data_IF_372414352087
#
_entry.id   IF_372414352087
#
_cell.length_a   1.000
_cell.length_b   1.000
_cell.length_c   1.000
_cell.angle_alpha   90.00
_cell.angle_beta   90.00
_cell.angle_gamma   90.00
#
_symmetry.space_group_name_H-M   'P 1'
#
loop_
_entity.id
_entity.type
_entity.pdbx_description
1 polymer ?
#
# COMPACT_ATOMS: atom_id res chain seq x y z
N UNK A 1 5.29 -10.50 -23.69
CA UNK A 1 6.07 -10.63 -22.91
C UNK A 1 6.20 -9.34 -21.76
N UNK A 2 5.72 -9.24 -20.77
CA UNK A 2 6.03 -8.37 -20.10
C UNK A 2 7.78 -8.07 -20.21
N UNK A 3 8.03 -6.88 -21.43
CA UNK A 3 9.13 -7.03 -21.85
C UNK A 3 9.64 -5.16 -21.68
N UNK A 4 10.60 -4.54 -21.58
CA UNK A 4 11.43 -3.48 -21.21
C UNK A 4 10.66 -2.11 -21.97
N UNK A 5 9.62 -2.40 -22.87
CA UNK A 5 9.02 -1.30 -23.71
C UNK A 5 8.13 -1.30 -23.23
N UNK A 6 7.05 -2.29 -22.80
CA UNK A 6 6.20 -1.83 -22.03
C UNK A 6 5.97 -1.22 -20.27
N UNK A 7 7.25 -1.76 -19.88
CA UNK A 7 7.75 -1.38 -18.27
C UNK A 7 7.70 0.19 -18.52
N UNK A 8 8.85 0.72 -19.51
CA UNK A 8 9.11 2.26 -19.80
C UNK A 8 7.64 2.89 -20.24
N UNK A 9 7.04 2.30 -21.29
CA UNK A 9 5.73 2.93 -21.45
C UNK A 9 4.90 3.22 -20.27
N UNK A 10 4.81 2.39 -18.97
CA UNK A 10 3.63 2.06 -17.78
C UNK A 10 4.38 2.93 -17.39
N UNK A 11 5.69 3.92 -17.07
CA UNK A 11 6.54 4.55 -16.38
C UNK A 11 6.27 5.79 -16.79
N UNK A 12 6.31 6.00 -18.54
CA UNK A 12 6.60 7.14 -18.85
C UNK A 12 4.74 8.07 -18.61
N UNK A 13 3.93 6.89 -18.47
CA UNK A 13 2.61 7.45 -18.79
C UNK A 13 2.30 8.13 -17.16
N UNK A 14 3.27 7.35 -16.08
CA UNK A 14 3.28 8.40 -14.69
C UNK A 14 4.11 8.99 -14.19
N UNK A 15 4.94 9.51 -15.08
CA UNK A 15 5.96 10.46 -14.69
C UNK A 15 6.90 11.27 -16.02
N UNK A 16 6.41 11.08 -16.89
CA UNK A 16 6.91 11.78 -18.51
C UNK A 16 7.07 13.55 -18.10
N UNK A 17 5.66 14.02 -17.45
CA UNK A 17 5.95 15.53 -16.98
C UNK A 17 6.81 15.83 -16.26
N UNK A 18 7.46 15.17 -15.60
CA UNK A 18 8.84 15.34 -14.24
C UNK A 18 9.82 14.84 -14.38
N UNK A 19 9.96 13.70 -15.00
CA UNK A 19 10.89 13.07 -15.55
C UNK A 19 11.64 13.15 -16.93
N UNK A 20 12.63 13.56 -17.06
CA UNK A 20 14.04 13.35 -18.39
C UNK A 20 13.80 11.71 -18.77
N UNK A 21 13.52 11.52 -20.12
CA UNK A 21 13.10 10.07 -20.71
C UNK A 21 14.67 9.47 -20.25
N UNK A 22 16.03 9.61 -20.17
CA UNK A 22 16.94 8.94 -19.48
C UNK A 22 16.73 8.59 -18.17
N UNK A 23 16.59 8.61 -17.00
CA UNK A 23 15.68 8.68 -15.54
C UNK A 23 14.52 7.39 -15.70
N UNK A 24 13.55 7.71 -16.54
CA UNK A 24 12.33 6.92 -16.47
C UNK A 24 13.13 5.62 -16.98
N UNK A 25 14.01 5.65 -18.21
CA UNK A 25 14.58 4.24 -18.77
C UNK A 25 15.39 3.79 -17.57
N UNK A 26 16.33 4.27 -17.13
CA UNK A 26 16.68 3.72 -15.61
C UNK A 26 15.75 3.37 -14.67
N UNK A 27 14.47 3.80 -14.33
CA UNK A 27 14.01 3.09 -13.71
C UNK A 27 13.11 1.94 -14.10
N UNK A 28 13.02 1.79 -15.28
CA UNK A 28 12.21 0.53 -16.23
C UNK A 28 13.25 -0.14 -16.28
N UNK A 29 14.51 0.05 -16.42
CA UNK A 29 15.31 -1.16 -16.31
C UNK A 29 15.78 -2.03 -14.85
N UNK A 30 15.42 -0.92 -13.99
CA UNK A 30 15.47 -1.25 -12.65
C UNK A 30 14.40 -2.29 -12.31
N UNK A 31 13.35 -1.87 -12.61
CA UNK A 31 11.73 -2.55 -12.35
C UNK A 31 12.18 -3.62 -13.43
N UNK A 32 12.26 -3.61 -14.46
CA UNK A 32 12.56 -5.27 -15.17
C UNK A 32 13.51 -5.63 -14.40
N UNK A 33 14.12 -5.58 -13.72
CA UNK A 33 15.59 -6.38 -13.10
C UNK A 33 14.94 -6.75 -11.93
N UNK A 34 14.23 -6.00 -11.07
CA UNK A 34 13.45 -6.46 -10.09
C UNK A 34 11.83 -7.52 -10.32
N UNK A 35 11.34 -7.28 -10.94
CA UNK A 35 10.31 -8.11 -11.72
C UNK A 35 11.52 -9.80 -12.09
N UNK A 36 12.45 -9.58 -12.76
CA UNK A 36 12.93 -10.69 -13.03
C UNK A 36 14.11 -11.64 -11.83
N UNK A 37 14.07 -10.66 -11.25
CA UNK A 37 14.96 -11.32 -9.71
C UNK A 37 13.92 -11.93 -9.16
N UNK A 38 12.70 -11.38 -8.93
CA UNK A 38 11.40 -11.48 -7.87
C UNK A 38 12.57 -10.84 -6.55
N UNK A 39 13.55 -9.88 -6.64
CA UNK A 39 14.37 -9.21 -5.44
C UNK A 39 14.11 -7.72 -5.16
N UNK A 40 14.52 -6.97 -4.42
CA UNK A 40 14.69 -5.92 -4.24
C UNK A 40 16.28 -5.47 -3.98
N UNK A 41 17.46 -6.64 -3.90
CA UNK A 41 18.77 -6.79 -3.91
C UNK A 41 19.31 -5.64 -4.97
N UNK A 42 19.89 -4.69 -4.93
CA UNK A 42 21.15 -4.28 -5.48
C UNK A 42 21.55 -4.76 -6.74
N UNK A 43 22.05 -6.18 -6.38
CA UNK A 43 23.46 -6.89 -7.31
C UNK A 43 21.78 -7.68 -7.86
N UNK A 44 20.62 -8.11 -7.26
CA UNK A 44 20.09 -9.52 -7.53
C UNK A 44 19.09 -8.72 -8.43
N UNK A 45 18.64 -7.42 -8.47
CA UNK A 45 17.98 -6.37 -10.03
C UNK A 45 18.78 -6.15 -11.08
N UNK A 46 20.24 -5.99 -10.84
CA UNK A 46 21.38 -5.63 -11.46
C UNK A 46 21.74 -6.84 -12.31
N UNK A 47 21.44 -8.30 -11.82
CA UNK A 47 21.43 -9.69 -12.41
C UNK A 47 20.35 -9.99 -12.89
N UNK A 48 19.05 -9.57 -12.71
CA UNK A 48 18.31 -9.75 -13.30
C UNK A 48 18.12 -8.88 -14.90
N UNK A 49 18.31 -7.52 -14.48
CA UNK A 49 18.34 -6.70 -15.57
C UNK A 49 19.45 -7.42 -16.48
N UNK A 50 20.76 -7.58 -16.32
CA UNK A 50 21.73 -8.63 -17.45
C UNK A 50 21.22 -9.92 -17.91
N UNK A 51 19.98 -10.55 -17.23
CA UNK A 51 19.81 -11.76 -17.66
C UNK A 51 18.52 -11.13 -18.80
N UNK A 52 17.79 -10.94 -18.40
CA UNK A 52 16.29 -9.95 -19.56
C UNK A 52 17.29 -9.77 -20.45
N UNK A 53 18.24 -8.80 -20.43
CA UNK A 53 19.05 -8.23 -21.56
C UNK A 53 19.69 -8.47 -22.05
N UNK A 54 20.51 -9.93 -21.91
CA UNK A 54 21.84 -10.21 -22.56
C UNK A 54 23.16 -9.13 -21.98
N UNK A 55 23.09 -8.23 -20.89
CA UNK A 55 24.03 -7.32 -20.87
C UNK A 55 24.74 -7.85 -19.69
N UNK A 56 26.36 -7.11 -19.62
CA UNK A 56 27.25 -7.50 -18.70
C UNK A 56 26.25 -7.66 -17.58
N UNK A 57 26.63 -8.56 -16.39
CA UNK A 57 26.15 -8.35 -15.07
C UNK A 57 26.74 -7.11 -14.16
N UNK A 58 28.40 -6.94 -14.76
CA UNK A 58 28.66 -5.72 -13.90
C UNK A 58 28.39 -4.52 -13.96
N UNK A 59 28.10 -4.16 -15.10
CA UNK A 59 27.63 -2.78 -15.51
C UNK A 59 26.14 -2.86 -15.45
N UNK A 60 25.51 -3.59 -15.17
CA UNK A 60 24.03 -3.44 -15.05
C UNK A 60 23.50 -3.44 -13.47
N UNK A 61 24.88 -3.99 -12.35
CA UNK A 61 24.70 -3.76 -11.09
C UNK A 61 25.08 -2.54 -10.70
N UNK A 62 25.90 -1.70 -11.36
CA UNK A 62 26.68 -0.59 -11.31
C UNK A 62 25.59 0.42 -11.99
N UNK A 63 24.51 0.05 -12.82
CA UNK A 63 23.47 0.88 -13.23
C UNK A 63 22.50 1.19 -12.28
N UNK A 64 21.65 0.26 -11.37
CA UNK A 64 21.21 0.09 -10.01
C UNK A 64 21.29 0.93 -8.92
N UNK A 65 22.52 0.64 -8.57
CA UNK A 65 23.38 1.29 -7.57
C UNK A 65 23.54 2.98 -8.33
N UNK A 66 23.96 3.55 -8.98
CA UNK A 66 24.13 4.69 -9.83
C UNK A 66 22.19 5.52 -9.58
N UNK A 67 21.70 4.87 -10.12
CA UNK A 67 19.72 5.10 -10.00
C UNK A 67 19.86 5.42 -8.61
N UNK A 68 19.93 4.43 -7.91
CA UNK A 68 19.51 5.06 -6.19
C UNK A 68 20.60 5.65 -5.45
N UNK A 69 21.61 6.57 -6.03
CA UNK A 69 22.28 7.30 -5.78
C UNK A 69 21.80 9.14 -6.60
N UNK A 70 20.95 8.16 -7.25
CA UNK A 70 20.63 9.67 -8.57
C UNK A 70 19.94 10.43 -7.54
N UNK A 71 20.31 12.17 -7.39
CA UNK A 71 19.54 13.12 -6.63
C UNK A 71 18.64 13.83 -7.43
N UNK A 72 19.03 13.43 -9.19
CA UNK A 72 17.69 14.17 -9.77
C UNK A 72 16.48 13.28 -10.14
N UNK A 73 16.28 12.38 -8.81
CA UNK A 73 14.92 11.30 -8.57
C UNK A 73 14.97 11.67 -7.42
N UNK A 74 13.82 12.70 -7.14
CA UNK A 74 13.19 13.09 -5.90
C UNK A 74 11.80 12.44 -5.32
N UNK A 75 11.74 11.18 -4.95
CA UNK A 75 10.78 10.51 -4.86
C UNK A 75 10.13 11.13 -4.01
N UNK A 76 9.51 12.16 -3.31
CA UNK A 76 9.26 13.05 -3.16
C UNK A 76 7.84 13.68 -3.13
N UNK A 77 8.85 14.36 -4.71
CA UNK A 77 8.02 15.02 -5.75
C UNK A 77 7.48 13.96 -6.73
N UNK A 78 7.90 12.69 -7.00
CA UNK A 78 7.44 11.78 -7.74
C UNK A 78 6.00 11.09 -7.57
N UNK A 79 5.93 11.11 -5.89
CA UNK A 79 5.10 10.92 -5.51
C UNK A 79 3.67 11.14 -5.23
N UNK A 80 3.81 12.65 -6.19
CA UNK A 80 2.36 13.18 -6.58
C UNK A 80 1.86 13.17 -7.73
N UNK A 81 2.81 12.60 -8.82
CA UNK A 81 2.66 12.04 -10.02
C UNK A 81 2.08 10.82 -9.69
N UNK A 82 2.84 9.74 -8.89
CA UNK A 82 1.77 8.56 -8.50
C UNK A 82 0.99 8.40 -7.95
N UNK A 83 0.46 9.08 -7.32
CA UNK A 83 -1.11 9.51 -6.65
C UNK A 83 -1.84 9.58 -7.75
N UNK A 84 -1.94 11.03 -8.16
CA UNK A 84 -2.82 11.24 -9.54
C UNK A 84 -2.75 9.93 -10.21
N UNK A 85 -2.00 8.95 -10.98
CA UNK A 85 -1.86 7.97 -11.75
C UNK A 85 -2.88 7.15 -10.84
N UNK A 86 -2.63 6.79 -9.71
CA UNK A 86 -3.04 5.71 -8.96
C UNK A 86 -4.58 5.60 -8.97
N UNK A 87 -5.28 6.93 -8.33
CA UNK A 87 -6.35 7.20 -8.24
C UNK A 87 -7.00 7.72 -9.28
N UNK A 88 -6.66 8.67 -10.28
CA UNK A 88 -7.05 9.20 -11.66
C UNK A 88 -8.60 9.93 -11.13
N UNK A 89 -9.41 9.33 -11.48
CA UNK A 89 -11.21 9.19 -11.03
C UNK A 89 -12.23 9.13 -9.99
N UNK A 90 -11.08 8.35 -9.27
CA UNK A 90 -11.89 7.77 -7.75
C UNK A 90 -12.49 9.02 -7.42
N UNK A 91 -13.72 8.57 -7.32
CA UNK A 91 -14.49 9.68 -6.43
C UNK A 91 -14.34 9.61 -4.54
N UNK A 92 -14.10 8.35 -4.50
CA UNK A 92 -13.51 7.75 -2.79
C UNK A 92 -12.55 6.95 -2.65
N UNK A 93 -11.65 6.77 -2.01
CA UNK A 93 -10.78 6.11 -1.45
C UNK A 93 -10.48 5.67 -0.35
N UNK A 94 -10.29 4.39 0.05
CA UNK A 94 -9.75 4.15 1.84
C UNK A 94 -8.33 4.08 1.67
N UNK A 95 -7.86 4.79 2.83
CA UNK A 95 -6.46 4.42 2.94
C UNK A 95 -5.90 3.99 4.20
N UNK A 96 -5.09 3.03 4.35
CA UNK A 96 -4.74 2.05 5.56
C UNK A 96 -3.28 3.13 5.73
N UNK A 97 -2.90 3.34 7.04
CA UNK A 97 -1.87 4.01 7.44
C UNK A 97 -1.24 3.24 8.49
N UNK A 98 0.21 3.01 8.03
CA UNK A 98 0.95 2.14 9.26
C UNK A 98 2.36 2.29 9.14
N UNK A 99 3.26 2.25 10.08
CA UNK A 99 4.58 1.93 10.00
C UNK A 99 5.64 0.93 9.59
N UNK A 100 6.55 0.64 8.89
CA UNK A 100 7.17 -0.72 9.05
C UNK A 100 8.28 -0.66 9.36
N UNK A 101 9.09 -1.50 10.02
CA UNK A 101 10.51 -1.48 10.30
C UNK A 101 12.00 -2.00 9.82
N UNK A 102 12.86 -1.44 9.33
CA UNK A 102 14.01 -1.70 9.05
C UNK A 102 14.83 -2.07 10.00
N UNK A 103 15.00 -2.35 11.23
CA UNK A 103 15.93 -2.50 11.99
C UNK A 103 17.39 -2.83 11.94
N UNK A 104 17.65 -3.76 11.39
CA UNK A 104 18.81 -3.82 10.22
C UNK A 104 19.57 -2.41 10.14
N UNK A 105 19.39 -1.22 9.56
CA UNK A 105 19.70 -0.30 9.21
C UNK A 105 19.40 1.14 10.15
N UNK A 106 18.37 0.78 11.08
CA UNK A 106 18.24 1.73 12.20
C UNK A 106 17.15 2.74 11.69
N UNK A 107 16.48 2.27 10.32
CA UNK A 107 15.40 3.43 9.93
C UNK A 107 13.97 2.44 10.52
N UNK A 108 12.97 3.13 9.77
CA UNK A 108 11.61 3.10 9.74
C UNK A 108 11.26 3.30 8.55
N UNK A 109 9.48 3.13 7.88
CA UNK A 109 9.34 3.87 7.04
C UNK A 109 7.67 3.72 6.90
N UNK A 110 7.32 5.05 7.01
CA UNK A 110 5.68 5.47 7.32
C UNK A 110 5.11 5.29 5.95
N UNK A 111 3.74 4.37 5.86
CA UNK A 111 3.39 4.23 4.39
C UNK A 111 2.17 4.60 4.32
N UNK A 112 1.20 5.42 3.45
CA UNK A 112 -0.39 5.16 3.29
C UNK A 112 -0.38 4.38 1.74
N UNK A 113 -1.06 3.18 2.48
CA UNK A 113 -1.72 2.70 0.96
C UNK A 113 -2.67 2.00 0.90
N UNK A 114 -3.67 2.80 -0.50
CA UNK A 114 -4.82 2.10 -0.92
C UNK A 114 -5.38 0.90 -0.29
N UNK A 115 -6.44 0.94 0.11
CA UNK A 115 -7.31 -0.69 0.50
C UNK A 115 -7.92 -1.03 -1.25
N UNK A 116 -7.63 -2.10 -1.17
CA UNK A 116 -8.18 -3.08 -2.58
C UNK A 116 -9.47 -4.17 -2.10
N UNK A 117 -10.04 -4.50 -3.15
CA UNK A 117 -10.91 -5.62 -2.91
C UNK A 117 -9.86 -7.40 -3.16
N UNK A 118 -7.94 -7.21 -3.30
CA UNK A 118 -7.98 -8.82 -3.75
C UNK A 118 -7.06 -8.58 -2.30
N UNK A 119 -7.25 -7.87 -1.41
CA UNK A 119 -6.48 -8.10 0.04
C UNK A 119 -4.45 -8.06 -0.43
N UNK A 120 -4.57 -7.09 -0.90
CA UNK A 120 -3.47 -6.33 -0.76
C UNK A 120 -3.35 -4.57 -1.45
N UNK A 121 -3.36 -3.81 -0.24
CA UNK A 121 -3.02 -2.75 -0.50
C UNK A 121 -1.89 -1.80 -1.23
N UNK A 122 -2.99 -0.56 -2.13
CA UNK A 122 -1.62 0.08 -3.13
C UNK A 122 -0.83 0.77 -2.28
N UNK A 123 0.47 0.93 -2.25
CA UNK A 123 1.42 2.14 -1.66
C UNK A 123 1.10 3.23 -2.80
N UNK A 124 0.20 4.46 -1.72
CA UNK A 124 0.72 5.40 -2.45
C UNK A 124 2.01 6.52 -2.06
N UNK A 125 2.14 7.02 -0.86
CA UNK A 125 2.67 7.29 -0.17
C UNK A 125 3.93 6.80 0.89
N UNK A 126 5.09 6.95 0.99
CA UNK A 126 5.86 6.67 1.71
C UNK A 126 6.99 7.48 1.95
N UNK A 127 7.08 7.62 3.16
CA UNK A 127 8.47 8.13 3.96
C UNK A 127 9.55 7.79 5.30
N UNK A 128 10.67 7.08 4.14
CA UNK A 128 11.84 6.20 5.44
C UNK A 128 12.59 7.79 5.91
N UNK A 129 12.61 7.37 7.44
CA UNK A 129 13.27 8.38 8.42
C UNK A 129 14.23 7.11 9.45
N UNK A 130 15.60 8.01 9.81
CA UNK A 130 16.02 7.13 10.79
C UNK A 130 15.77 7.19 12.13
N UNK A 131 15.49 6.07 12.72
CA UNK A 131 14.96 6.22 14.18
C UNK A 131 14.96 6.96 15.24
N UNK A 132 16.46 7.52 14.99
CA UNK A 132 17.18 8.05 15.88
C UNK A 132 16.36 9.53 15.84
N UNK A 133 15.81 9.57 14.80
CA UNK A 133 15.25 10.78 14.70
C UNK A 133 13.43 11.27 14.73
N UNK A 134 12.92 10.01 15.00
CA UNK A 134 11.43 9.71 16.07
C UNK A 134 11.38 9.87 17.08
N UNK A 135 12.45 9.78 17.69
CA UNK A 135 11.96 10.01 19.34
C UNK A 135 11.70 11.53 19.41
N UNK A 136 10.10 11.51 19.89
CA UNK A 136 9.84 12.57 20.09
C UNK A 136 9.12 13.21 19.20
N UNK A 137 9.20 12.96 17.59
CA UNK A 137 8.84 13.45 17.06
C UNK A 137 7.93 12.51 15.38
N UNK A 138 7.60 11.33 16.30
CA UNK A 138 7.08 10.61 15.65
C UNK A 138 5.86 11.26 14.73
N UNK A 139 4.69 12.01 15.50
CA UNK A 139 3.21 12.63 15.11
C UNK A 139 3.60 13.75 14.77
N UNK A 140 4.86 14.29 14.31
CA UNK A 140 5.14 15.30 13.13
C UNK A 140 5.37 14.50 11.80
N UNK A 141 5.97 13.55 11.48
CA UNK A 141 6.31 12.44 10.41
C UNK A 141 4.45 11.93 10.21
N UNK A 142 3.89 11.81 11.17
CA UNK A 142 2.46 11.28 10.49
C UNK A 142 1.84 12.37 9.80
N UNK A 143 1.62 13.57 10.44
CA UNK A 143 1.06 14.99 10.23
C UNK A 143 1.57 14.72 8.63
N UNK A 144 2.83 15.08 8.38
CA UNK A 144 3.83 15.55 7.20
C UNK A 144 3.00 14.95 6.24
N UNK A 145 3.07 13.32 6.06
CA UNK A 145 2.58 12.54 5.33
C UNK A 145 1.09 12.38 4.94
N UNK A 146 0.23 13.04 5.65
CA UNK A 146 -1.45 13.03 5.61
C UNK A 146 -1.41 14.37 4.95
N UNK A 147 -0.90 15.60 5.16
CA UNK A 147 -0.58 17.04 4.45
C UNK A 147 -0.29 16.36 2.80
N UNK A 148 1.03 15.88 3.17
CA UNK A 148 1.13 15.85 1.56
C UNK A 148 0.08 14.61 0.72
N UNK A 149 -0.35 13.72 1.34
CA UNK A 149 -1.35 13.33 0.81
C UNK A 149 -2.89 13.88 0.33
N UNK A 150 -3.36 14.91 1.13
CA UNK A 150 -4.01 16.10 0.50
C UNK A 150 -3.47 16.85 -0.38
N UNK A 151 -2.39 17.03 -0.45
CA UNK A 151 -1.55 18.16 -1.40
C UNK A 151 -1.62 17.10 -3.10
N UNK A 152 -1.42 15.74 -2.69
CA UNK A 152 -0.78 15.23 -4.08
C UNK A 152 -2.42 14.20 -4.11
N UNK A 153 -3.64 14.84 -3.77
CA UNK A 153 -5.07 14.09 -4.30
C UNK A 153 -5.84 15.09 -5.72
N UNK A 154 -6.28 14.40 -6.42
CA UNK A 154 -7.15 15.38 -7.45
C UNK A 154 -8.25 15.60 -6.34
N UNK A 155 -8.87 16.85 -7.53
CA UNK A 155 -10.05 17.54 -6.63
C UNK A 155 -11.10 16.55 -6.30
N UNK A 156 -11.53 17.28 -5.37
CA UNK A 156 -13.12 16.11 -4.88
C UNK A 156 -13.16 14.98 -5.11
N UNK A 157 -11.89 13.97 -4.23
CA UNK A 157 -11.77 12.74 -4.15
C UNK A 157 -11.75 13.19 -2.46
N UNK A 158 -12.76 12.16 -2.04
CA UNK A 158 -13.08 11.64 -0.37
C UNK A 158 -12.61 10.62 -0.23
N UNK A 159 -11.41 11.00 0.90
CA UNK A 159 -10.50 10.20 1.77
C UNK A 159 -11.13 9.63 3.16
N UNK A 160 -10.86 8.35 3.19
CA UNK A 160 -10.93 7.82 4.83
C UNK A 160 -9.79 6.86 5.51
N UNK A 161 -8.99 7.53 6.28
CA UNK A 161 -7.63 7.08 6.84
C UNK A 161 -8.49 6.32 7.70
N UNK A 162 -7.41 4.82 7.47
CA UNK A 162 -7.71 3.46 8.32
C UNK A 162 -6.49 3.61 9.33
N UNK A 163 -6.34 3.61 10.06
CA UNK A 163 -5.11 3.33 11.34
C UNK A 163 -5.45 2.21 12.81
N UNK A 164 -4.31 2.05 13.55
CA UNK A 164 -4.32 0.92 14.29
C UNK A 164 -4.42 1.98 15.50
N UNK A 165 -4.52 1.71 16.70
CA UNK A 165 -4.16 2.12 18.13
C UNK A 165 -3.23 3.55 18.45
N UNK A 166 -2.12 2.99 17.70
CA UNK A 166 -1.03 3.90 17.74
C UNK A 166 -0.86 5.16 17.22
N UNK A 167 -2.38 5.11 16.07
CA UNK A 167 -2.37 6.75 15.61
C UNK A 167 -3.70 7.30 16.30
N UNK A 168 -4.56 6.77 17.78
CA UNK A 168 -5.01 7.37 17.88
C UNK A 168 -4.79 8.57 19.04
N UNK A 169 -5.14 9.68 18.41
CA UNK A 169 -4.96 10.99 19.54
C UNK A 169 -5.70 12.20 18.94
N UNK A 170 -6.31 13.30 19.88
CA UNK A 170 -7.16 13.99 19.39
C UNK A 170 -6.32 15.32 18.47
N UNK A 171 -4.94 15.26 18.25
CA UNK A 171 -4.34 16.18 17.42
C UNK A 171 -4.57 15.68 15.71
N UNK A 172 -4.64 14.28 16.17
CA UNK A 172 -4.80 14.00 14.72
C UNK A 172 -6.10 13.81 14.59
N UNK A 173 -6.85 13.17 15.06
CA UNK A 173 -8.38 13.54 14.75
C UNK A 173 -8.82 14.66 14.21
N UNK A 174 -8.68 16.30 14.82
CA UNK A 174 -8.58 17.31 14.23
C UNK A 174 -8.11 17.45 12.94
N UNK A 175 -6.79 16.85 12.80
CA UNK A 175 -5.68 17.08 11.75
C UNK A 175 -6.83 16.48 10.90
N UNK A 176 -7.11 15.08 10.67
CA UNK A 176 -7.39 14.23 10.02
C UNK A 176 -8.82 15.30 9.51
N UNK A 177 -9.71 15.12 10.25
CA UNK A 177 -11.56 15.66 9.97
C UNK A 177 -11.07 17.34 9.78
N UNK A 178 -10.95 17.69 10.45
CA UNK A 178 -11.03 19.30 10.46
C UNK A 178 -10.21 20.43 9.82
N UNK A 179 -8.81 19.63 9.67
CA UNK A 179 -7.97 20.46 9.02
C UNK A 179 -8.22 19.73 7.41
N UNK A 180 -8.03 18.64 7.32
CA UNK A 180 -7.94 18.31 6.07
C UNK A 180 -9.23 17.74 5.27
N UNK A 181 -9.85 17.81 6.32
CA UNK A 181 -12.08 16.96 5.37
C UNK A 181 -11.44 15.71 5.39
N UNK A 182 -10.99 15.25 5.82
CA UNK A 182 -11.01 13.21 5.62
C UNK A 182 -11.42 12.95 6.54
N UNK A 183 -11.98 11.55 6.17
CA UNK A 183 -13.09 10.84 7.04
C UNK A 183 -11.76 9.97 7.61
N UNK A 184 -11.83 9.53 8.68
CA UNK A 184 -11.04 8.63 9.54
C UNK A 184 -11.80 7.29 10.35
N UNK A 185 -11.12 6.40 10.58
CA UNK A 185 -11.57 4.97 10.77
C UNK A 185 -10.20 4.30 11.87
N UNK A 186 -10.39 4.60 13.03
CA UNK A 186 -8.90 4.19 13.92
C UNK A 186 -9.67 3.38 15.27
N UNK A 187 -8.54 2.64 15.22
CA UNK A 187 -8.50 1.73 16.80
C UNK A 187 -8.45 2.27 17.61
N UNK A 188 -9.01 2.46 19.14
CA UNK A 188 -8.64 3.01 20.36
C UNK A 188 -8.33 2.11 21.02
N UNK A 189 -7.76 2.67 22.09
CA UNK A 189 -7.58 1.53 22.91
C UNK A 189 -8.65 1.27 24.00
N UNK A 190 -8.50 -0.35 24.48
CA UNK A 190 -9.70 -0.28 25.68
C UNK A 190 -9.96 0.47 26.94
N UNK A 191 -8.72 0.89 27.29
CA UNK A 191 -8.84 2.11 28.61
C UNK A 191 -9.10 3.60 27.85
N UNK A 192 -9.50 3.61 27.16
CA UNK A 192 -9.35 5.17 26.35
C UNK A 192 -11.26 5.56 27.32
N UNK A 193 -11.09 6.55 27.49
CA UNK A 193 -11.96 7.16 28.34
C UNK A 193 -12.64 8.26 27.45
N UNK A 194 -14.27 7.83 27.83
CA UNK A 194 -15.19 8.33 26.72
C UNK A 194 -16.57 8.91 27.39
N UNK A 195 -16.85 9.25 27.50
CA UNK A 195 -18.44 10.50 27.55
C UNK A 195 -19.32 10.64 26.85
N UNK A 196 -20.47 10.68 27.25
CA UNK A 196 -21.65 11.41 26.60
C UNK A 196 -21.79 12.88 26.99
N UNK A 197 -22.31 13.59 26.77
CA UNK A 197 -22.55 14.74 26.76
C UNK A 197 -23.17 15.38 28.56
N UNK A 198 -23.43 14.39 28.77
CA UNK A 198 -24.04 14.79 29.90
C UNK A 198 -23.65 13.48 30.96
N UNK A 199 -22.95 12.79 30.88
CA UNK A 199 -22.79 11.66 31.56
C UNK A 199 -20.71 11.92 32.22
N UNK A 200 -20.69 11.63 32.68
CA UNK A 200 -19.28 11.19 34.10
C UNK A 200 -18.16 10.30 32.65
N UNK A 201 -17.51 10.90 33.01
CA UNK A 201 -15.88 9.76 32.05
C UNK A 201 -15.61 8.61 32.44
N UNK A 202 -15.73 7.71 31.58
CA UNK A 202 -15.45 6.55 31.98
C UNK A 202 -14.72 5.39 30.96
N UNK A 203 -14.17 4.30 31.27
CA UNK A 203 -13.30 3.92 30.21
C UNK A 203 -14.21 2.82 29.68
N UNK A 204 -13.96 3.23 27.67
CA UNK A 204 -14.54 2.47 27.42
C UNK A 204 -15.13 0.68 26.98
N UNK A 205 -14.08 0.28 28.27
CA UNK A 205 -14.29 -1.10 28.48
C UNK A 205 -15.39 -1.63 29.05
N UNK A 206 -15.56 -0.54 30.31
CA UNK A 206 -16.51 -0.17 31.45
C UNK A 206 -17.93 -0.41 30.68
N UNK A 207 -18.25 0.41 29.98
CA UNK A 207 -19.41 1.01 29.19
C UNK A 207 -20.08 -0.45 28.02
N UNK A 208 -19.09 -1.25 27.83
CA UNK A 208 -19.20 -2.23 26.70
C UNK A 208 -18.95 -3.81 27.34
N UNK A 209 -19.81 -4.29 27.23
CA UNK A 209 -19.49 -5.72 27.43
C UNK A 209 -19.32 -6.54 26.03
N UNK A 210 -18.66 -6.71 25.25
CA UNK A 210 -18.40 -6.62 23.57
C UNK A 210 -18.77 -8.40 23.34
N UNK A 211 -19.59 -8.45 22.90
CA UNK A 211 -20.60 -9.22 21.87
C UNK A 211 -20.14 -9.59 20.54
N UNK A 212 -20.39 -10.89 20.34
CA UNK A 212 -20.76 -11.05 18.87
C UNK A 212 -21.44 -9.93 17.82
N UNK A 213 -22.49 -9.70 18.64
CA UNK A 213 -22.90 -8.33 18.11
C UNK A 213 -22.39 -7.27 18.00
N UNK A 214 -22.18 -5.86 17.11
CA UNK A 214 -21.36 -4.96 17.23
C UNK A 214 -22.27 -4.17 18.47
N UNK A 215 -21.67 -3.23 19.29
CA UNK A 215 -22.82 -2.17 19.99
C UNK A 215 -22.03 -0.59 19.22
N UNK A 216 -22.42 0.36 19.29
CA UNK A 216 -22.96 1.47 18.55
C UNK A 216 -22.46 2.20 19.50
N UNK A 217 -22.24 3.45 19.91
CA UNK A 217 -22.05 4.72 20.69
C UNK A 217 -22.14 5.51 19.71
N UNK A 218 -22.80 6.54 19.93
CA UNK A 218 -22.84 7.63 18.77
C UNK A 218 -22.64 9.13 19.44
N UNK A 219 -22.19 9.96 19.32
CA UNK A 219 -21.58 11.33 19.69
C UNK A 219 -21.04 11.03 20.64
N UNK A 220 -19.83 10.30 20.88
CA UNK A 220 -18.95 10.33 22.05
C UNK A 220 -17.87 11.05 22.03
N UNK A 221 -17.50 11.71 23.16
CA UNK A 221 -16.35 12.85 23.87
C UNK A 221 -15.18 11.91 24.14
N UNK A 222 -13.66 11.94 23.44
CA UNK A 222 -12.68 11.39 23.70
C UNK A 222 -11.92 11.40 24.54
N UNK A 223 -11.43 11.10 25.61
CA UNK A 223 -9.98 11.50 26.38
C UNK A 223 -10.23 12.73 27.19
N UNK A 224 -9.25 13.72 27.82
CA UNK A 224 -9.94 14.91 29.21
C UNK A 224 -9.90 15.91 28.39
N UNK A 225 -9.00 16.02 26.62
CA UNK A 225 -9.72 16.91 25.52
C UNK A 225 -10.93 17.01 25.26
N UNK A 226 -11.64 16.18 25.64
CA UNK A 226 -13.33 16.06 25.22
C UNK A 226 -13.22 16.17 23.55
N UNK A 227 -12.19 15.58 22.79
CA UNK A 227 -12.50 15.61 21.15
C UNK A 227 -13.89 14.67 21.19
N UNK A 228 -15.14 15.39 19.75
CA UNK A 228 -16.18 14.29 19.59
C UNK A 228 -15.47 13.60 18.47
N UNK A 229 -16.29 12.87 18.74
CA UNK A 229 -16.30 11.70 17.75
C UNK A 229 -17.76 11.15 17.16
N UNK A 230 -18.05 11.39 16.08
CA UNK A 230 -19.66 10.38 15.73
C UNK A 230 -20.45 9.26 16.01
N UNK A 231 -19.13 8.39 15.85
CA UNK A 231 -19.31 7.50 16.23
C UNK A 231 -18.28 6.13 16.75
N UNK A 232 -18.46 5.68 17.84
CA UNK A 232 -17.62 4.45 18.12
C UNK A 232 -17.95 2.91 17.98
N UNK A 233 -17.53 1.83 17.41
CA UNK A 233 -18.17 0.56 17.11
C UNK A 233 -17.12 -0.25 17.96
N UNK A 234 -18.31 -1.30 18.84
CA UNK A 234 -16.86 -1.90 19.92
C UNK A 234 -17.62 -3.13 19.41
N UNK A 235 -16.94 -4.37 19.48
CA UNK A 235 -17.24 -5.30 18.69
C UNK A 235 -15.78 -6.27 19.13
N UNK A 236 -16.46 -7.64 19.44
CA UNK A 236 -15.73 -8.81 19.71
C UNK A 236 -16.57 -10.55 19.41
N UNK A 237 -15.72 -10.95 18.35
CA UNK A 237 -16.07 -11.93 17.45
C UNK A 237 -15.68 -13.33 18.37
N UNK A 238 -16.58 -14.23 18.06
CA UNK A 238 -15.48 -15.54 18.93
C UNK A 238 -13.79 -15.27 18.74
N UNK A 239 -13.71 -15.64 17.77
CA UNK A 239 -12.33 -15.80 17.28
C UNK A 239 -11.06 -14.37 17.62
N UNK A 240 -11.81 -13.44 18.22
CA UNK A 240 -10.94 -12.47 18.39
C UNK A 240 -10.32 -12.52 19.57
N UNK A 241 -8.88 -12.20 19.46
CA UNK A 241 -8.19 -12.05 20.51
C UNK A 241 -8.30 -10.96 21.76
N UNK A 242 -8.42 -9.76 20.84
CA UNK A 242 -9.04 -8.47 21.91
C UNK A 242 -10.21 -8.51 21.04
N UNK A 243 -10.82 -7.45 22.06
CA UNK A 243 -12.24 -6.76 21.36
C UNK A 243 -11.84 -5.38 20.64
N UNK A 244 -12.27 -5.07 19.38
CA UNK A 244 -12.16 -3.50 18.92
C UNK A 244 -12.75 -2.42 19.01
N UNK A 245 -12.29 -1.41 19.43
CA UNK A 245 -12.91 -0.11 19.76
C UNK A 245 -12.86 0.53 18.22
N UNK A 246 -13.56 1.21 17.64
CA UNK A 246 -12.88 1.86 16.47
C UNK A 246 -13.79 3.15 16.35
N UNK A 247 -12.94 4.33 16.72
CA UNK A 247 -13.43 5.63 16.19
C UNK A 247 -13.70 6.15 15.21
N UNK A 248 -14.81 6.42 14.42
CA UNK A 248 -15.22 7.21 12.85
C UNK A 248 -15.65 8.23 13.16
N UNK A 249 -14.98 9.23 11.98
CA UNK A 249 -16.17 10.27 11.76
C UNK A 249 -17.27 9.77 10.79
N UNK A 250 -17.35 8.68 10.30
CA UNK A 250 -18.31 8.22 9.04
C UNK A 250 -19.49 7.79 9.88
N UNK A 251 -20.31 9.34 9.84
CA UNK A 251 -21.75 8.63 9.88
C UNK A 251 -22.89 8.11 8.98
N UNK A 252 -22.41 8.41 7.73
CA UNK A 252 -23.25 7.82 7.31
C UNK A 252 -22.95 6.21 7.28
N UNK A 253 -22.07 5.63 7.92
CA UNK A 253 -21.53 4.14 7.60
C UNK A 253 -22.09 3.48 8.58
N UNK A 254 -22.70 2.36 8.34
CA UNK A 254 -23.34 1.49 9.78
C UNK A 254 -22.40 0.46 10.27
N UNK A 255 -22.44 -0.09 11.54
CA UNK A 255 -21.51 -0.64 12.18
C UNK A 255 -20.43 -1.77 11.39
N UNK A 256 -21.64 -2.46 10.55
CA UNK A 256 -20.33 -3.79 9.38
C UNK A 256 -19.81 -3.20 8.73
N UNK A 257 -20.19 -2.07 8.12
CA UNK A 257 -19.12 -1.16 7.10
C UNK A 257 -17.76 -0.72 7.69
N UNK A 258 -18.17 0.01 8.55
CA UNK A 258 -17.06 0.31 9.78
C UNK A 258 -16.06 -1.69 9.97
N UNK A 259 -16.65 -1.73 10.59
CA UNK A 259 -15.52 -3.26 11.47
C UNK A 259 -15.23 -3.59 9.82
N UNK A 260 -15.98 -3.70 8.95
CA UNK A 260 -15.27 -4.57 7.35
C UNK A 260 -13.92 -3.59 6.81
N UNK A 261 -14.15 -2.19 6.48
CA UNK A 261 -13.17 -1.27 6.18
C UNK A 261 -12.13 -1.11 7.20
N UNK A 262 -12.13 -1.30 8.88
CA UNK A 262 -10.91 -1.50 9.54
C UNK A 262 -10.57 -3.13 9.03
N UNK A 263 -11.20 -3.83 9.08
CA UNK A 263 -10.22 -5.43 9.04
C UNK A 263 -9.65 -5.28 7.55
N UNK A 264 -10.22 -4.54 6.65
CA UNK A 264 -9.33 -4.54 5.24
C UNK A 264 -7.76 -4.21 5.33
N UNK A 265 -7.91 -3.36 6.37
CA UNK A 265 -6.23 -2.10 6.88
C UNK A 265 -5.25 -3.35 7.06
N UNK A 266 -5.53 -4.71 7.33
CA UNK A 266 -4.69 -6.08 7.29
C UNK A 266 -3.88 -6.35 5.63
N UNK A 267 -4.32 -5.05 4.72
CA UNK A 267 -4.05 -5.30 3.57
C UNK A 267 -2.42 -4.58 3.27
N UNK A 268 -2.30 -3.90 4.24
CA UNK A 268 -1.28 -3.09 4.17
C UNK A 268 -0.05 -4.05 4.62
N UNK A 269 -0.14 -4.96 5.82
CA UNK A 269 0.71 -5.41 6.09
C UNK A 269 1.15 -6.94 5.45
N UNK A 270 -0.02 -7.14 5.06
CA UNK A 270 0.57 -8.26 3.52
C UNK A 270 1.08 -7.88 2.63
N UNK A 271 1.11 -6.39 2.21
CA UNK A 271 1.77 -5.68 1.42
C UNK A 271 3.16 -5.90 1.75
N UNK A 272 3.52 -5.45 3.06
CA UNK A 272 4.71 -4.94 4.07
C UNK A 272 4.98 -6.22 3.84
N UNK A 273 4.61 -7.54 3.74
CA UNK A 273 5.19 -8.99 3.87
C UNK A 273 5.64 -9.51 2.16
N UNK A 274 5.27 -8.87 1.21
CA UNK A 274 5.32 -9.07 -0.19
C UNK A 274 7.03 -8.58 -0.39
N UNK A 275 7.05 -6.93 -0.15
CA UNK A 275 8.19 -6.34 -0.18
C UNK A 275 9.04 -6.60 0.64
N UNK A 276 8.94 -6.93 2.28
CA UNK A 276 10.21 -6.78 2.74
C UNK A 276 10.52 -8.65 2.96
N UNK A 277 9.88 -9.51 3.11
CA UNK A 277 10.07 -11.20 3.02
C UNK A 277 11.08 -11.79 1.66
N UNK A 278 11.84 -12.45 2.31
CA UNK A 278 12.99 -12.38 1.18
C UNK A 278 11.65 -14.42 0.57
N UNK A 279 10.88 -14.56 1.30
CA UNK A 279 10.94 -15.96 1.12
C UNK A 279 9.45 -16.04 0.24
N UNK A 280 8.94 -14.99 0.87
CA UNK A 280 7.94 -14.87 0.19
C UNK A 280 7.53 -13.64 -0.76
N UNK A 281 8.28 -13.13 -0.42
CA UNK A 281 8.77 -11.50 -1.01
C UNK A 281 9.76 -11.08 -2.15
N UNK A 282 9.96 -9.89 -1.92
CA UNK A 282 11.07 -9.61 -2.91
C UNK A 282 12.13 -9.12 -2.07
N UNK A 283 11.97 -9.22 -1.06
CA UNK A 283 13.52 -9.34 0.35
C UNK A 283 13.96 -8.08 0.65
N UNK A 284 13.40 -7.14 0.72
CA UNK A 284 13.86 -6.12 0.90
C UNK A 284 14.58 -5.58 2.62
N UNK A 285 14.25 -6.29 3.28
CA UNK A 285 14.65 -6.44 4.97
C UNK A 285 16.07 -7.37 4.93
N UNK A 286 16.44 -7.70 3.72
CA UNK A 286 17.23 -8.07 3.77
C UNK A 286 18.38 -7.39 3.53
N UNK A 287 18.30 -5.95 2.61
CA UNK A 287 18.85 -5.37 1.93
C UNK A 287 19.60 -4.10 2.76
N UNK A 288 21.09 -4.04 3.32
CA UNK A 288 21.28 -2.93 4.20
C UNK A 288 21.62 -1.63 2.98
N UNK A 289 20.80 -0.64 3.65
CA UNK A 289 20.77 1.11 3.04
C UNK A 289 21.04 1.94 4.51
N UNK A 290 22.31 2.66 4.68
CA UNK A 290 22.13 3.53 5.16
C UNK A 290 21.87 5.21 5.15
N UNK A 291 21.31 4.99 3.89
CA UNK A 291 20.34 7.17 3.16
C UNK A 291 18.46 6.28 3.27
N UNK A 292 18.06 6.60 4.10
CA UNK A 292 16.73 6.48 3.87
C UNK A 292 16.49 6.93 2.37
N UNK A 293 16.49 8.13 1.37
CA UNK A 293 16.93 8.23 0.16
C UNK A 293 16.57 7.25 -0.73
N UNK A 294 17.74 6.48 -0.59
CA UNK A 294 18.04 5.05 -1.34
C UNK A 294 16.86 4.22 -1.19
N UNK A 295 16.52 3.97 0.01
CA UNK A 295 15.22 3.46 0.90
C UNK A 295 13.83 3.36 0.07
N UNK A 296 13.59 4.55 0.18
CA UNK A 296 12.63 5.58 -0.81
C UNK A 296 12.85 5.31 -1.85
N UNK A 297 13.58 5.11 -2.47
CA UNK A 297 13.95 4.48 -4.03
C UNK A 297 13.48 2.99 -4.12
N UNK A 298 13.68 2.27 -3.51
CA UNK A 298 13.95 0.60 -3.59
C UNK A 298 12.31 0.93 -3.68
N UNK A 299 11.68 1.57 -2.21
CA UNK A 299 10.06 1.17 -2.54
C UNK A 299 9.23 1.76 -3.65
N UNK A 300 9.56 2.70 -4.50
CA UNK A 300 9.21 3.47 -5.45
C UNK A 300 9.56 1.91 -6.62
N UNK A 301 11.02 1.49 -6.89
CA UNK A 301 10.89 0.23 -7.93
C UNK A 301 10.07 -0.76 -7.36
N UNK A 302 9.99 -1.13 -6.28
CA UNK A 302 8.76 -1.89 -5.88
C UNK A 302 7.06 -1.44 -6.02
N UNK A 303 6.98 -0.16 -5.88
CA UNK A 303 5.14 0.34 -5.98
C UNK A 303 5.13 -0.22 -7.46
N UNK A 304 5.84 0.00 -8.11
CA UNK A 304 5.84 -0.19 -10.01
C UNK A 304 5.77 -1.41 -10.37
N UNK A 305 6.93 -2.45 -9.98
CA UNK A 305 6.94 -3.94 -9.85
C UNK A 305 5.82 -4.69 -10.00
N UNK A 306 5.28 -4.23 -8.01
CA UNK A 306 4.11 -4.72 -7.78
C UNK A 306 2.82 -4.42 -8.35
N UNK A 307 2.66 -3.33 -8.95
CA UNK A 307 1.94 -2.76 -9.89
C UNK A 307 1.64 -3.54 -10.95
N UNK A 308 2.42 -3.79 -11.69
CA UNK A 308 2.85 -4.37 -13.22
C UNK A 308 2.20 -5.64 -13.11
N UNK A 309 2.89 -6.79 -11.67
CA UNK A 309 2.58 -7.87 -11.52
C UNK A 309 1.09 -8.60 -10.91
N UNK A 310 1.15 -7.46 -10.37
CA UNK A 310 -0.80 -7.42 -9.68
C UNK A 310 -1.59 -7.67 -11.23
N UNK A 311 -1.74 -6.33 -11.95
CA UNK A 311 -2.12 -6.44 -13.47
C UNK A 311 -1.68 -7.76 -13.88
N UNK A 312 -0.80 -8.13 -14.48
CA UNK A 312 -0.22 -9.74 -14.91
C UNK A 312 -1.14 -10.82 -14.16
N UNK A 313 -1.04 -10.56 -12.99
CA UNK A 313 -1.89 -12.05 -12.63
C UNK A 313 -3.22 -12.15 -12.05
N UNK A 314 -4.05 -10.67 -12.13
CA UNK A 314 -5.22 -9.83 -12.46
C UNK A 314 -5.56 -10.72 -13.74
N UNK A 315 -4.78 -10.04 -14.85
CA UNK A 315 -5.16 -10.79 -16.20
C UNK A 315 -5.60 -12.25 -16.49
N UNK A 316 -4.66 -13.40 -15.36
CA UNK A 316 -4.36 -14.66 -15.23
C UNK A 316 -5.37 -15.07 -14.75
N UNK A 317 -5.85 -14.64 -13.80
CA UNK A 317 -7.34 -14.89 -13.09
C UNK A 317 -8.18 -14.92 -13.74
N UNK A 318 -8.52 -13.71 -14.50
CA UNK A 318 -10.05 -13.25 -15.50
C UNK A 318 -10.06 -14.36 -16.89
N UNK A 319 -8.77 -14.70 -17.09
CA UNK A 319 -8.65 -15.80 -17.95
C UNK A 319 -8.62 -17.19 -17.81
N UNK A 320 -8.68 -17.50 -16.54
CA UNK A 320 -9.48 -18.56 -15.77
C UNK A 320 -7.51 -19.48 -15.78
N UNK A 321 -6.49 -18.98 -15.54
CA UNK A 321 -5.40 -19.95 -15.91
C UNK A 321 -4.85 -19.97 -14.33
N UNK A 322 -5.53 -19.51 -13.41
CA UNK A 322 -5.01 -20.02 -11.97
C UNK A 322 -4.91 -21.10 -11.22
N UNK A 323 -5.92 -22.28 -11.95
CA UNK A 323 -6.34 -23.23 -12.33
C UNK A 323 -4.73 -24.20 -12.37
N UNK A 324 -3.88 -23.51 -13.44
CA UNK A 324 -2.84 -24.27 -13.81
C UNK A 324 -1.86 -23.79 -12.86
N UNK A 325 -1.87 -23.27 -12.05
CA UNK A 325 -0.80 -22.49 -10.91
C UNK A 325 -1.10 -23.40 -9.31
N UNK A 326 -2.49 -23.02 -8.75
CA UNK A 326 -3.14 -24.01 -7.60
C UNK A 326 -2.54 -25.22 -7.59
N UNK A 327 -2.48 -26.16 -6.52
CA UNK A 327 -2.04 -27.37 -6.45
C UNK A 327 -3.66 -28.05 -5.85
N UNK A 328 -4.28 -27.25 -5.49
CA UNK A 328 -5.66 -27.50 -4.72
C UNK A 328 -7.20 -27.55 -5.83
N UNK A 329 -7.72 -27.92 -5.49
CA UNK A 329 -9.31 -27.95 -6.16
C UNK A 329 -10.32 -27.13 -5.81
N UNK A 330 -9.86 -25.81 -4.82
CA UNK A 330 -10.76 -24.87 -4.54
C UNK A 330 -11.42 -24.03 -5.75
N UNK A 331 -12.14 -23.45 -5.69
CA UNK A 331 -13.34 -22.87 -6.56
C UNK A 331 -12.83 -21.17 -6.42
N UNK A 332 -12.16 -21.49 -5.35
CA UNK A 332 -12.06 -19.58 -5.01
C UNK A 332 -10.53 -19.68 -5.52
N UNK A 333 -9.78 -18.28 -5.53
CA UNK A 333 -8.69 -17.91 -5.61
C UNK A 333 -7.82 -18.19 -4.69
N UNK A 334 -7.22 -18.90 -4.63
CA UNK A 334 -5.55 -19.28 -3.81
C UNK A 334 -4.84 -18.50 -3.66
N UNK A 335 -4.24 -17.82 -4.55
CA UNK A 335 -2.75 -17.21 -4.78
C UNK A 335 -3.11 -15.44 -5.04
N UNK A 336 -2.56 -14.11 -4.03
CA UNK A 336 -3.00 -13.22 -4.30
C UNK A 336 -2.59 -12.75 -6.02
N UNK A 337 -3.33 -11.71 -6.67
CA UNK A 337 -3.00 -11.44 -7.61
C UNK A 337 -1.08 -11.23 -8.01
N UNK A 338 -0.63 -10.15 -7.32
CA UNK A 338 0.65 -10.22 -7.62
C UNK A 338 1.66 -11.73 -6.94
N UNK A 339 1.24 -12.50 -6.16
CA UNK A 339 2.31 -14.05 -6.29
C UNK A 339 1.72 -15.13 -7.79
N UNK A 340 0.16 -14.61 -8.09
CA UNK A 340 -0.12 -15.29 -9.51
C UNK A 340 0.87 -14.83 -10.67
N UNK A 341 1.22 -13.27 -10.23
CA UNK A 341 1.65 -12.42 -11.67
C UNK A 341 3.37 -12.95 -11.62
N UNK A 342 4.42 -12.89 -10.50
CA UNK A 342 4.70 -13.39 -10.01
C UNK A 342 5.32 -14.98 -11.05
N UNK A 343 4.37 -15.74 -10.86
CA UNK A 343 4.49 -17.18 -11.62
C UNK A 343 4.33 -16.71 -12.64
N UNK A 344 2.98 -16.21 -13.66
CA UNK A 344 3.26 -16.25 -15.00
C UNK A 344 4.14 -15.40 -15.28
N UNK A 345 4.60 -14.54 -15.01
CA UNK A 345 6.24 -13.60 -15.60
C UNK A 345 7.76 -15.05 -15.72
N UNK A 346 7.41 -15.84 -14.90
CA UNK A 346 8.46 -17.05 -14.67
C UNK A 346 8.13 -18.00 -16.17
N UNK A 347 6.90 -18.18 -16.14
CA UNK A 347 6.11 -19.36 -16.77
C UNK A 347 6.45 -18.67 -18.46
N UNK A 348 6.01 -17.53 -18.83
CA UNK A 348 6.15 -17.27 -19.68
C UNK A 348 6.77 -17.46 -20.93
N UNK A 349 7.86 -17.62 -20.69
CA UNK A 349 9.24 -17.99 -21.72
C UNK A 349 8.52 -18.99 -22.18
N UNK A 350 8.12 -20.25 -21.54
CA UNK A 350 8.07 -21.46 -21.86
C UNK A 350 6.37 -21.69 -21.52
N UNK A 351 5.01 -20.67 -21.70
CA UNK A 351 3.84 -21.14 -21.32
C UNK A 351 3.82 -21.47 -22.93
N UNK A 352 2.28 -22.26 -23.10
CA UNK A 352 1.60 -22.74 -23.97
C UNK A 352 1.26 -21.33 -24.80
N UNK A 353 0.96 -21.19 -26.18
CA UNK A 353 0.27 -20.12 -27.39
C UNK A 353 -1.06 -19.97 -26.67
N UNK A 354 -1.84 -21.19 -26.24
CA UNK A 354 -3.19 -21.06 -25.96
C UNK A 354 -3.33 -20.43 -24.60
N UNK A 355 -2.65 -20.52 -23.54
CA UNK A 355 -2.14 -19.74 -22.64
C UNK A 355 -1.51 -18.30 -22.52
N UNK A 356 -0.84 -18.59 -23.42
CA UNK A 356 0.16 -17.39 -22.79
C UNK A 356 -0.51 -15.76 -23.82
N UNK A 357 -0.81 -16.46 -25.03
CA UNK A 357 -1.98 -15.21 -25.85
C UNK A 357 -2.86 -14.67 -25.24
N UNK A 358 -3.63 -15.11 -25.04
CA UNK A 358 -5.05 -14.65 -23.82
C UNK A 358 -4.52 -14.10 -22.44
N UNK A 359 -3.55 -14.56 -21.93
CA UNK A 359 -3.05 -13.65 -20.78
C UNK A 359 -2.29 -12.81 -20.96
N UNK A 360 -1.75 -12.50 -22.28
CA UNK A 360 -0.77 -10.91 -22.98
C UNK A 360 -2.15 -10.20 -23.58
N UNK A 361 -2.83 -10.80 -23.93
CA UNK A 361 -3.97 -9.81 -24.44
C UNK A 361 -4.15 -8.83 -23.61
N UNK A 362 -5.04 -9.61 -22.40
CA UNK A 362 -6.14 -9.02 -21.51
C UNK A 362 -4.83 -8.40 -20.01
N UNK A 363 -3.34 -8.50 -20.42
CA UNK A 363 -2.95 -7.49 -19.59
C UNK A 363 -2.21 -6.74 -20.17
N UNK A 364 -2.45 -6.40 -21.21
CA UNK A 364 -2.43 -5.33 -22.63
C UNK A 364 -3.28 -4.63 -22.43
N UNK A 365 -4.76 -4.87 -22.36
CA UNK A 365 -5.97 -4.47 -21.95
C UNK A 365 -6.00 -3.80 -20.64
N UNK A 366 -4.74 -4.26 -19.66
CA UNK A 366 -4.99 -3.52 -18.81
C UNK A 366 -4.46 -2.76 -18.34
N UNK A 367 -3.06 -2.88 -18.87
CA UNK A 367 -1.68 -1.76 -18.88
C UNK A 367 -2.48 -0.39 -19.99
N UNK A 368 -3.00 -0.44 -21.19
CA UNK A 368 -2.99 0.36 -22.13
C UNK A 368 -4.49 0.93 -21.64
N UNK A 369 -5.59 0.45 -20.71
CA UNK A 369 -6.19 1.26 -20.23
C UNK A 369 -6.50 2.05 -19.20
N UNK A 370 -6.21 3.30 -19.00
CA UNK A 370 -6.10 4.10 -17.83
C UNK A 370 -7.38 3.82 -16.93
N UNK A 371 -8.32 3.77 -17.43
CA UNK A 371 -9.89 3.27 -16.89
C UNK A 371 -10.06 1.85 -16.47
N UNK A 372 -8.95 0.82 -16.64
CA UNK A 372 -8.93 -0.25 -15.95
C UNK A 372 -7.94 -0.43 -14.73
N UNK A 373 -7.31 0.39 -14.50
CA UNK A 373 -6.59 0.10 -13.41
C UNK A 373 -7.75 0.58 -11.97
N UNK A 374 -8.64 1.31 -11.90
CA UNK A 374 -9.44 1.87 -11.41
C UNK A 374 -10.26 0.40 -10.87
N UNK A 375 -10.32 -0.74 -11.60
CA UNK A 375 -10.96 -1.56 -10.93
C UNK A 375 -10.13 -2.48 -9.69
N UNK A 376 -8.77 -2.73 -10.55
CA UNK A 376 -7.63 -3.41 -10.11
C UNK A 376 -7.75 -2.86 -8.49
N UNK A 377 -7.06 -1.60 -8.33
CA UNK A 377 -6.72 -0.76 -7.46
C UNK A 377 -7.87 -0.40 -6.19
N UNK A 378 -8.79 -1.03 -6.24
CA UNK A 378 -10.77 -0.06 -5.80
C UNK A 378 -10.94 -1.15 -5.39
N UNK A 379 -12.15 -0.64 -4.23
CA UNK A 379 -12.91 -1.38 -3.07
C UNK A 379 -14.28 -1.28 -3.53
N UNK A 380 -14.61 -0.80 -4.11
CA UNK A 380 -16.26 -0.62 -4.64
C UNK A 380 -16.13 -1.18 -6.32
#
# INVERSE_FOLDING_TARGET
MLDNAKINDFISDAFEDTLHAKRIASLANAVQGAIHSCSLAIHAIGSGLAQANGTNRKYAIKQVDRLLSNKKIDVHELLDYWVGFIITDKKEIVVSMDWTDFDSDNQCTIVLSQQTNHGRNTPLLWKTYKKTELKGHRSEYENKILEKLHSSLPEGVKVTIVADRGFSDCAKYELIDDKLGFDYIIRIKSNTYVSSENSESCKIIDITSPGVRAKTLNNMYVTSQKKHINKIVCVKKKDMKEAWYIASSRSDLNASKIIHLYSKRWGIESSFRDIKDYKFGMGMSHMHTSSPERRDKLFLISALAISLLTLLGKAGDEVGLERTLKANTSKERTYSYWRQGCLYYLLLPKMRDEWAIPLMEKFEYYVNQFPFYKRVFSIL
#
